data_IF_626890788386
#
_entry.id   IF_626890788386
#
_cell.length_a   1.000
_cell.length_b   1.000
_cell.length_c   1.000
_cell.angle_alpha   90.00
_cell.angle_beta   90.00
_cell.angle_gamma   90.00
#
_symmetry.space_group_name_H-M   'P 1'
#
loop_
_entity.id
_entity.type
_entity.pdbx_description
1 polymer ?
#
# COMPACT_ATOMS: atom_id res chain seq x y z
N UNK A 1 -32.54 -5.65 -4.54
CA UNK A 1 -31.64 -6.05 -3.84
C UNK A 1 -30.02 -5.20 -3.65
N UNK A 2 -29.61 -4.47 -3.37
CA UNK A 2 -28.04 -3.66 -3.53
C UNK A 2 -27.13 -5.55 -3.81
N UNK A 3 -26.66 -5.29 -5.07
CA UNK A 3 -26.10 -6.73 -5.72
C UNK A 3 -24.71 -6.83 -4.75
N UNK A 4 -24.87 -7.53 -3.35
CA UNK A 4 -23.49 -7.40 -2.46
C UNK A 4 -22.48 -7.93 -2.76
N UNK A 5 -21.36 -7.50 -3.69
CA UNK A 5 -20.35 -8.25 -4.49
C UNK A 5 -19.13 -8.24 -3.83
N UNK A 6 -18.81 -10.06 -3.48
CA UNK A 6 -18.01 -11.07 -2.88
C UNK A 6 -16.73 -10.44 -3.88
N UNK A 7 -15.25 -10.15 -3.20
CA UNK A 7 -14.37 -9.70 -3.86
C UNK A 7 -13.63 -11.21 -4.54
N UNK A 8 -13.59 -11.10 -5.76
CA UNK A 8 -12.69 -12.31 -6.87
C UNK A 8 -14.12 -13.36 -6.91
N UNK A 9 -15.68 -13.16 -6.73
CA UNK A 9 -16.21 -14.15 -6.64
C UNK A 9 -17.94 -13.46 -7.74
N UNK A 10 -18.10 -14.12 -9.08
CA UNK A 10 -19.09 -13.75 -9.15
C UNK A 10 -20.13 -15.03 -9.72
N UNK A 11 -21.35 -14.69 -9.94
CA UNK A 11 -22.38 -15.19 -9.74
C UNK A 11 -22.76 -15.05 -11.35
N UNK A 12 -23.20 -16.57 -12.07
CA UNK A 12 -23.07 -16.49 -13.34
C UNK A 12 -24.28 -17.06 -13.67
N UNK A 13 -25.25 -16.66 -13.91
CA UNK A 13 -26.92 -16.62 -14.28
C UNK A 13 -27.31 -17.50 -15.22
N UNK A 14 -26.46 -17.35 -16.54
CA UNK A 14 -26.36 -18.43 -17.66
C UNK A 14 -26.52 -19.57 -17.45
N UNK A 15 -25.36 -20.12 -15.96
CA UNK A 15 -25.21 -21.19 -15.85
C UNK A 15 -25.48 -21.78 -14.23
N UNK A 16 -26.09 -21.02 -13.83
CA UNK A 16 -26.62 -20.53 -11.87
C UNK A 16 -25.41 -21.18 -11.74
N UNK A 17 -23.99 -20.68 -11.54
CA UNK A 17 -22.91 -21.30 -10.53
C UNK A 17 -22.17 -19.86 -10.22
N UNK A 18 -21.76 -20.13 -9.60
CA UNK A 18 -20.49 -18.89 -8.70
C UNK A 18 -19.04 -19.46 -9.01
N UNK A 19 -18.81 -18.37 -9.65
CA UNK A 19 -17.03 -18.80 -10.75
C UNK A 19 -16.56 -17.66 -9.67
N UNK A 20 -15.11 -18.29 -9.31
CA UNK A 20 -14.35 -17.61 -8.63
C UNK A 20 -13.33 -16.79 -9.44
N UNK A 21 -13.04 -15.68 -9.63
CA UNK A 21 -11.75 -15.32 -10.75
C UNK A 21 -10.46 -14.63 -10.20
N UNK A 22 -9.34 -15.67 -10.02
CA UNK A 22 -7.88 -15.41 -9.40
C UNK A 22 -6.89 -15.58 -10.81
N UNK A 23 -5.98 -14.50 -10.61
CA UNK A 23 -4.66 -14.75 -11.32
C UNK A 23 -3.53 -15.39 -10.67
N UNK A 24 -3.05 -16.99 -11.03
CA UNK A 24 -2.05 -17.61 -10.09
C UNK A 24 -0.82 -17.85 -10.89
N UNK A 25 0.40 -17.49 -10.89
CA UNK A 25 1.48 -17.82 -11.55
C UNK A 25 1.42 -17.01 -12.83
N UNK A 26 0.75 -16.30 -12.77
CA UNK A 26 0.95 -15.17 -14.09
C UNK A 26 -0.34 -15.74 -15.07
N UNK A 27 -1.59 -16.78 -14.54
CA UNK A 27 -2.74 -17.67 -15.37
C UNK A 27 -3.93 -17.26 -15.03
N UNK A 28 -4.40 -16.53 -15.32
CA UNK A 28 -6.25 -17.23 -15.35
C UNK A 28 -6.40 -18.41 -15.12
N UNK A 29 -7.15 -18.05 -13.53
CA UNK A 29 -7.92 -18.98 -12.91
C UNK A 29 -9.07 -19.13 -12.30
N UNK A 30 -10.11 -19.74 -13.26
CA UNK A 30 -11.52 -19.55 -13.09
C UNK A 30 -12.61 -20.42 -12.77
N UNK A 31 -12.37 -20.99 -11.68
CA UNK A 31 -13.12 -22.60 -11.83
C UNK A 31 -14.92 -22.23 -10.98
N UNK A 32 -15.87 -22.64 -11.31
CA UNK A 32 -17.08 -22.57 -11.08
C UNK A 32 -17.90 -23.44 -10.08
N UNK A 33 -18.38 -22.99 -8.86
CA UNK A 33 -18.95 -24.05 -8.06
C UNK A 33 -20.80 -23.61 -7.88
N UNK A 34 -21.37 -25.00 -7.46
CA UNK A 34 -22.33 -25.09 -7.30
C UNK A 34 -23.49 -23.80 -6.32
N UNK A 35 -22.54 -23.59 -4.98
CA UNK A 35 -23.10 -22.53 -4.37
C UNK A 35 -21.70 -21.54 -4.17
N UNK A 36 -22.28 -20.68 -3.04
CA UNK A 36 -21.68 -19.35 -2.80
C UNK A 36 -20.59 -19.73 -1.81
N UNK A 37 -21.42 -20.81 -0.94
CA UNK A 37 -20.25 -21.07 0.45
C UNK A 37 -19.00 -22.01 -0.50
N UNK A 38 -19.29 -22.74 -1.36
CA UNK A 38 -17.90 -23.76 -1.95
C UNK A 38 -17.16 -22.82 -2.39
N UNK A 39 -17.69 -21.94 -2.92
CA UNK A 39 -16.76 -20.34 -4.37
C UNK A 39 -16.23 -19.98 -2.75
N UNK A 40 -16.72 -19.52 -1.98
CA UNK A 40 -15.82 -18.80 -0.20
C UNK A 40 -14.93 -19.44 0.08
N UNK A 41 -15.10 -21.10 0.07
CA UNK A 41 -14.02 -21.81 0.88
C UNK A 41 -12.83 -22.05 -0.33
N UNK A 42 -13.29 -22.15 -1.45
CA UNK A 42 -11.89 -22.42 -2.47
C UNK A 42 -11.42 -21.12 -2.54
N UNK A 43 -12.12 -19.86 -2.80
CA UNK A 43 -11.28 -19.14 -2.92
C UNK A 43 -10.65 -18.46 -1.75
N UNK A 44 -10.67 -18.44 -0.59
CA UNK A 44 -9.88 -18.65 0.90
C UNK A 44 -9.10 -19.17 0.73
N UNK A 45 -8.94 -20.54 0.36
CA UNK A 45 -7.78 -21.58 0.19
C UNK A 45 -7.09 -20.80 -0.66
N UNK A 46 -7.76 -20.61 -1.95
CA UNK A 46 -6.09 -20.12 -2.89
C UNK A 46 -5.93 -18.65 -2.53
N UNK A 47 -6.05 -17.85 -2.03
CA UNK A 47 -5.59 -16.73 -1.20
C UNK A 47 -4.40 -17.22 -0.61
N UNK A 48 -4.91 -18.09 0.73
CA UNK A 48 -3.76 -18.80 1.49
C UNK A 48 -2.79 -19.72 1.13
N UNK A 49 -2.94 -20.29 0.12
CA UNK A 49 -2.83 -21.65 0.00
C UNK A 49 -1.39 -20.85 -1.54
N UNK A 50 -1.44 -19.98 -2.04
CA UNK A 50 -0.69 -19.23 -3.16
C UNK A 50 -0.35 -18.28 -3.10
N UNK A 51 -0.62 -17.40 -1.99
CA UNK A 51 -0.56 -15.88 -1.69
C UNK A 51 -0.99 -15.19 -2.69
N UNK A 52 -2.02 -15.24 -3.20
CA UNK A 52 -2.48 -14.50 -4.59
C UNK A 52 -3.27 -13.71 -4.08
N UNK A 53 -3.43 -12.75 -3.30
CA UNK A 53 -4.01 -11.64 -2.45
C UNK A 53 -4.84 -10.85 -3.29
N UNK A 54 -6.50 -10.22 -3.03
CA UNK A 54 -6.48 -9.18 -3.95
C UNK A 54 -5.84 -7.76 -3.79
N UNK A 55 -5.42 -7.43 -5.25
CA UNK A 55 -5.27 -6.08 -5.96
C UNK A 55 -5.57 -4.80 -4.35
N UNK A 56 -4.81 -4.08 -4.00
CA UNK A 56 -4.17 -2.90 -3.17
C UNK A 56 -4.63 -3.50 -1.81
N UNK A 57 -4.12 -4.94 -1.26
CA UNK A 57 -4.39 -5.33 -0.11
C UNK A 57 -3.79 -4.39 0.94
N UNK A 58 -1.98 -4.74 -0.11
CA UNK A 58 -1.19 -4.47 0.79
C UNK A 58 -0.11 -3.05 0.05
N UNK A 59 0.19 -2.37 1.52
CA UNK A 59 0.99 -1.61 0.66
C UNK A 59 2.74 -1.80 0.08
N UNK A 60 2.95 -1.56 -1.22
CA UNK A 60 4.38 -2.19 -1.52
C UNK A 60 5.96 -1.06 -0.75
N UNK A 61 6.64 -1.97 -0.45
CA UNK A 61 7.96 -1.57 0.03
C UNK A 61 8.46 -0.47 -1.70
N UNK A 62 9.07 0.61 -1.04
CA UNK A 62 9.95 1.28 -1.58
C UNK A 62 11.39 0.74 -2.16
N UNK A 63 11.64 1.00 -3.09
CA UNK A 63 13.63 0.33 -3.36
C UNK A 63 13.95 1.52 -3.58
N UNK A 64 15.14 1.97 -3.20
CA UNK A 64 16.12 2.92 -3.67
C UNK A 64 15.69 2.80 -4.94
N UNK A 65 16.32 4.70 -5.85
CA UNK A 65 16.12 4.68 -6.89
C UNK A 65 16.92 5.71 -6.99
N UNK A 66 17.49 6.30 -8.44
CA UNK A 66 18.21 7.28 -8.45
C UNK A 66 17.71 8.36 -7.75
N UNK A 67 18.65 9.62 -7.56
CA UNK A 67 18.11 10.63 -7.17
C UNK A 67 18.13 11.44 -8.51
N UNK A 68 17.30 12.60 -8.31
CA UNK A 68 16.94 12.77 -9.82
C UNK A 68 17.80 14.34 -9.67
N UNK A 69 18.70 15.01 -10.24
CA UNK A 69 19.41 15.98 -10.46
C UNK A 69 17.86 17.07 -10.88
N UNK A 70 17.79 17.92 -10.79
CA UNK A 70 17.42 19.12 -11.59
C UNK A 70 17.66 20.55 -10.84
N UNK A 71 17.30 21.66 -11.77
CA UNK A 71 17.65 23.05 -11.65
C UNK A 71 16.56 23.43 -11.78
N UNK A 72 17.01 24.68 -11.06
CA UNK A 72 15.66 25.88 -10.74
C UNK A 72 16.26 27.08 -11.63
N UNK A 73 15.45 27.99 -12.44
CA UNK A 73 16.39 29.34 -12.75
C UNK A 73 15.13 29.92 -11.69
N UNK A 74 15.91 31.26 -11.12
CA UNK A 74 15.42 32.69 -10.87
C UNK A 74 15.11 33.85 -11.84
N UNK A 75 14.41 34.69 -11.17
CA UNK A 75 14.26 35.94 -11.80
C UNK A 75 15.01 36.76 -12.12
N UNK A 76 15.96 35.90 -11.87
CA UNK A 76 17.54 36.53 -12.21
C UNK A 76 18.46 36.38 -12.99
N UNK A 77 17.54 35.17 -13.63
CA UNK A 77 18.30 34.15 -14.91
C UNK A 77 19.51 33.32 -13.77
N UNK A 78 19.08 33.36 -12.98
CA UNK A 78 20.56 32.67 -11.91
C UNK A 78 19.93 31.25 -11.70
N UNK A 79 21.05 30.17 -12.23
CA UNK A 79 20.27 28.70 -12.07
C UNK A 79 21.07 28.10 -10.95
N UNK A 80 19.94 27.38 -10.02
CA UNK A 80 20.21 26.91 -9.30
C UNK A 80 20.20 25.12 -9.25
N UNK A 81 20.59 24.24 -8.97
CA UNK A 81 21.04 22.58 -8.77
C UNK A 81 20.53 22.10 -8.28
N UNK A 82 19.77 20.97 -7.77
CA UNK A 82 19.53 20.28 -6.77
C UNK A 82 18.95 19.46 -6.55
N UNK A 83 19.35 18.15 -5.81
CA UNK A 83 18.96 16.23 -6.04
C UNK A 83 17.48 16.55 -5.32
N UNK A 84 16.28 15.74 -5.63
CA UNK A 84 15.74 15.63 -5.20
C UNK A 84 15.34 13.90 -4.74
N UNK A 85 14.65 13.76 -3.55
CA UNK A 85 14.29 12.77 -3.01
C UNK A 85 12.29 12.42 -3.17
N UNK A 86 12.16 11.43 -4.39
CA UNK A 86 10.77 11.16 -4.35
C UNK A 86 10.27 10.57 -3.11
N UNK A 87 9.61 11.08 -1.91
CA UNK A 87 9.33 10.70 -0.91
C UNK A 87 7.88 10.96 -0.29
N UNK A 88 7.31 10.37 0.93
CA UNK A 88 6.07 10.39 0.93
C UNK A 88 6.48 10.39 2.74
N UNK A 89 5.38 11.41 3.28
CA UNK A 89 5.40 11.54 4.80
C UNK A 89 4.95 10.28 5.34
N UNK A 90 5.35 10.24 6.33
CA UNK A 90 5.52 9.03 7.07
C UNK A 90 4.50 8.96 7.91
N UNK A 91 3.47 10.16 8.43
CA UNK A 91 2.09 10.02 9.33
C UNK A 91 1.08 9.46 8.28
N UNK A 92 0.75 10.24 6.96
CA UNK A 92 0.05 10.03 6.22
C UNK A 92 0.20 9.37 4.90
N UNK A 93 1.03 9.17 4.38
CA UNK A 93 1.53 8.51 3.27
C UNK A 93 1.19 9.68 2.29
N UNK A 94 1.04 11.08 2.08
CA UNK A 94 1.17 11.76 1.07
C UNK A 94 2.73 12.32 0.40
N UNK A 95 2.54 12.02 -0.84
CA UNK A 95 3.59 12.57 -1.11
C UNK A 95 4.41 14.03 -0.73
N UNK A 96 5.86 13.72 -0.45
CA UNK A 96 6.05 14.97 -0.20
C UNK A 96 7.13 14.86 -0.83
N UNK A 97 7.71 15.25 -2.00
CA UNK A 97 9.07 14.94 -2.52
C UNK A 97 10.18 16.21 -1.27
N UNK A 98 11.45 15.93 -0.84
CA UNK A 98 12.84 16.34 -0.84
C UNK A 98 13.55 16.54 -1.40
N UNK A 99 13.98 18.17 -1.50
CA UNK A 99 14.95 18.45 -1.94
C UNK A 99 16.18 18.88 -1.51
N UNK A 100 17.82 18.89 -1.83
CA UNK A 100 18.77 19.16 -1.30
C UNK A 100 19.64 19.80 -1.96
N UNK A 101 20.67 20.74 -1.84
CA UNK A 101 21.49 21.15 -2.60
C UNK A 101 23.01 20.16 -2.98
N UNK A 102 23.47 19.36 -1.74
CA UNK A 102 24.09 18.34 -1.77
C UNK A 102 23.52 16.69 -2.35
N UNK A 103 24.34 16.43 -2.89
CA UNK A 103 23.99 14.76 -2.96
C UNK A 103 24.10 13.59 -2.14
N UNK A 104 25.10 14.29 -1.55
CA UNK A 104 25.17 13.02 -0.25
C UNK A 104 23.82 13.60 1.03
N UNK A 105 23.43 14.51 1.44
CA UNK A 105 22.29 14.81 1.54
C UNK A 105 21.22 14.21 1.20
N UNK A 106 21.05 14.38 0.31
CA UNK A 106 19.88 13.35 -0.53
C UNK A 106 19.79 12.14 -0.20
N UNK A 107 21.07 11.56 -0.40
CA UNK A 107 21.71 10.24 -0.06
C UNK A 107 21.56 9.45 1.34
N UNK A 108 21.91 10.36 2.18
CA UNK A 108 21.50 10.34 3.34
C UNK A 108 20.26 10.12 3.96
N UNK A 109 19.20 10.98 3.33
CA UNK A 109 17.83 11.02 3.85
C UNK A 109 17.02 10.32 3.46
N UNK A 110 17.39 9.88 2.24
CA UNK A 110 16.76 8.71 1.29
C UNK A 110 17.07 7.68 1.82
N UNK A 111 18.25 7.01 2.91
CA UNK A 111 18.31 5.77 3.08
C UNK A 111 17.37 6.02 4.32
N UNK A 112 18.03 7.06 5.27
CA UNK A 112 16.94 6.87 6.14
C UNK A 112 15.24 6.82 6.38
N UNK A 113 14.52 7.70 5.17
CA UNK A 113 13.51 7.95 4.63
C UNK A 113 13.00 6.29 4.31
N UNK A 114 13.71 5.37 3.65
CA UNK A 114 13.33 3.62 3.31
C UNK A 114 13.02 3.25 4.05
N UNK A 115 14.39 3.25 5.22
CA UNK A 115 14.36 1.80 6.38
C UNK A 115 12.71 2.62 7.31
N UNK A 116 12.44 3.61 7.82
CA UNK A 116 11.55 3.86 8.40
C UNK A 116 10.23 3.44 7.81
N UNK A 117 9.98 4.17 6.34
CA UNK A 117 8.94 3.93 5.78
C UNK A 117 8.34 2.42 5.68
N UNK A 118 9.61 1.90 4.70
CA UNK A 118 9.64 0.23 4.65
C UNK A 118 9.63 -0.62 6.06
N UNK A 119 9.95 -0.25 7.31
CA UNK A 119 9.46 -0.87 8.70
C UNK A 119 7.70 -0.15 8.85
N UNK A 120 7.24 0.57 8.66
CA UNK A 120 5.76 0.90 9.18
C UNK A 120 5.58 0.10 7.83
N UNK A 121 5.72 0.39 7.03
CA UNK A 121 4.71 -0.94 5.45
C UNK A 121 5.02 -2.44 6.17
N UNK A 122 6.00 -3.01 6.75
CA UNK A 122 5.80 -4.25 7.32
C UNK A 122 4.75 -4.21 8.48
N UNK A 123 4.33 -3.60 9.51
CA UNK A 123 3.78 -3.42 10.59
C UNK A 123 2.75 -3.08 9.64
N UNK A 124 2.17 -1.98 8.54
CA UNK A 124 0.66 -2.53 8.63
C UNK A 124 0.51 -3.40 7.57
N UNK A 125 1.46 -4.04 6.79
CA UNK A 125 0.91 -5.42 6.15
C UNK A 125 0.92 -6.70 7.04
N UNK A 126 1.12 -6.67 8.42
CA UNK A 126 1.03 -7.43 8.83
C UNK A 126 -0.40 -7.56 9.84
N UNK A 127 -0.78 -6.38 10.33
CA UNK A 127 -1.99 -5.75 10.51
C UNK A 127 -3.32 -6.19 9.32
N UNK A 128 -2.84 -5.88 8.55
CA UNK A 128 -3.80 -5.70 6.99
C UNK A 128 -3.98 -7.27 6.24
N UNK A 129 -2.92 -7.83 7.38
CA UNK A 129 -3.48 -9.79 6.79
C UNK A 129 -3.93 -10.04 7.52
N UNK A 130 -4.45 -9.91 9.16
CA UNK A 130 -4.44 -10.43 10.18
C UNK A 130 -6.21 -9.65 10.37
N UNK A 131 -6.26 -8.80 10.07
CA UNK A 131 -8.05 -8.09 9.14
C UNK A 131 -8.70 -8.91 8.01
N UNK A 132 -8.19 -8.97 7.12
CA UNK A 132 -8.07 -9.91 5.39
C UNK A 132 -8.47 -11.47 6.04
N UNK A 133 -7.72 -12.16 7.27
CA UNK A 133 -8.14 -13.28 7.73
C UNK A 133 -9.57 -12.97 8.48
N UNK A 134 -9.35 -12.23 9.35
CA UNK A 134 -11.00 -12.35 9.94
C UNK A 134 -12.04 -11.84 9.02
N UNK A 135 -11.90 -11.30 8.36
CA UNK A 135 -13.01 -10.90 7.06
C UNK A 135 -13.08 -11.97 6.13
N UNK A 136 -12.19 -12.90 5.76
CA UNK A 136 -12.07 -14.32 4.89
C UNK A 136 -13.38 -15.30 6.09
N UNK A 137 -13.32 -15.47 7.28
CA UNK A 137 -14.08 -15.85 8.12
C UNK A 137 -15.33 -15.23 8.37
N UNK A 138 -15.12 -14.36 8.61
CA UNK A 138 -16.86 -13.56 8.33
C UNK A 138 -17.72 -13.99 7.33
N UNK A 139 -17.13 -13.72 6.03
CA UNK A 139 -17.69 -14.18 4.67
C UNK A 139 -18.45 -15.27 5.03
N UNK A 140 -17.10 -16.36 5.16
CA UNK A 140 -17.83 -17.68 5.41
C UNK A 140 -18.81 -17.82 6.07
N UNK A 141 -18.91 -17.76 7.17
CA UNK A 141 -19.71 -17.87 8.36
C UNK A 141 -21.04 -17.24 8.11
N UNK A 142 -21.14 -15.90 7.78
CA UNK A 142 -22.18 -15.21 7.48
C UNK A 142 -22.56 -14.74 6.02
N UNK A 143 -22.21 -15.31 5.17
CA UNK A 143 -22.47 -15.30 4.01
C UNK A 143 -22.64 -13.58 3.40
N UNK A 144 -21.89 -13.27 3.86
CA UNK A 144 -22.01 -11.42 3.53
C UNK A 144 -20.58 -10.69 2.77
N UNK A 145 -20.64 -10.09 2.36
CA UNK A 145 -19.23 -9.30 1.40
C UNK A 145 -18.61 -8.94 2.72
N UNK A 146 -17.52 -8.98 2.74
CA UNK A 146 -16.66 -8.52 4.01
C UNK A 146 -15.15 -8.05 3.50
N UNK A 147 -14.46 -8.20 2.61
CA UNK A 147 -13.15 -8.06 2.24
C UNK A 147 -13.34 -6.72 1.76
N UNK A 148 -12.68 -5.66 2.25
CA UNK A 148 -12.21 -4.30 1.72
C UNK A 148 -10.68 -4.72 1.81
N UNK A 149 -10.21 -3.67 0.32
CA UNK A 149 -9.48 -4.17 0.10
C UNK A 149 -9.47 -2.12 -0.52
N UNK A 150 -8.24 -1.32 -0.04
CA UNK A 150 -7.31 -0.32 -0.09
C UNK A 150 -6.83 0.37 1.07
N UNK A 151 -5.97 1.35 0.83
CA UNK A 151 -5.39 1.91 2.01
C UNK A 151 -6.28 2.29 3.42
N UNK A 152 -5.75 1.88 4.20
CA UNK A 152 -6.66 2.16 6.12
C UNK A 152 -5.90 3.08 6.63
N UNK A 153 -5.99 4.57 6.48
CA UNK A 153 -5.50 5.30 7.16
C UNK A 153 -5.42 5.21 8.75
N UNK A 154 -6.22 3.97 9.48
CA UNK A 154 -6.51 3.50 11.09
C UNK A 154 -5.33 2.83 11.63
N UNK A 155 -5.68 2.02 10.34
CA UNK A 155 -3.89 0.91 10.61
C UNK A 155 -2.78 1.36 10.20
N UNK A 156 -2.64 2.28 9.06
CA UNK A 156 -1.01 2.75 9.50
C UNK A 156 -0.88 3.82 10.04
N UNK A 157 -1.71 4.95 11.20
CA UNK A 157 -1.72 5.38 11.60
C UNK A 157 -1.72 4.58 13.14
N UNK A 158 -1.67 3.24 13.28
CA UNK A 158 -1.49 2.69 14.37
C UNK A 158 -0.22 2.05 14.45
N UNK A 159 0.71 1.20 12.67
CA UNK A 159 2.06 1.27 12.54
C UNK A 159 2.83 2.32 12.95
N UNK A 160 2.24 3.25 12.40
CA UNK A 160 3.45 4.72 12.99
C UNK A 160 3.31 4.53 14.41
N UNK A 161 2.37 4.88 14.77
CA UNK A 161 2.55 4.95 16.35
C UNK A 161 2.93 3.82 17.42
N UNK A 162 3.53 2.59 16.71
CA UNK A 162 3.81 1.21 17.42
C UNK A 162 5.13 1.39 16.85
N UNK A 163 5.79 2.24 16.00
CA UNK A 163 7.28 2.44 15.78
C UNK A 163 7.66 3.54 16.23
N UNK A 164 7.05 4.49 16.18
CA UNK A 164 7.39 6.07 16.98
C UNK A 164 7.11 6.48 18.10
N UNK A 165 5.99 5.90 18.86
CA UNK A 165 5.11 6.13 19.52
C UNK A 165 4.32 7.40 18.94
N UNK A 166 4.07 8.41 19.79
CA UNK A 166 3.74 9.95 19.81
C UNK A 166 4.33 11.39 18.74
N UNK A 167 5.68 10.58 18.60
CA UNK A 167 6.42 11.70 18.26
C UNK A 167 7.32 10.99 16.68
N UNK A 168 6.91 10.88 15.77
CA UNK A 168 7.14 10.55 14.35
C UNK A 168 8.35 12.14 14.37
N UNK A 169 10.02 11.51 14.00
CA UNK A 169 11.16 12.08 14.12
C UNK A 169 11.08 13.73 13.19
N UNK A 170 11.17 14.77 13.28
CA UNK A 170 11.02 15.82 13.04
C UNK A 170 11.08 15.86 11.63
N UNK A 171 12.63 15.62 11.31
CA UNK A 171 13.30 15.02 10.10
C UNK A 171 12.07 14.71 9.17
N UNK A 172 11.30 14.02 9.48
CA UNK A 172 10.55 13.09 8.20
C UNK A 172 8.59 14.34 8.20
N UNK A 173 8.72 15.05 9.37
CA UNK A 173 7.53 16.25 9.47
C UNK A 173 7.85 17.61 8.27
N UNK A 174 8.89 18.10 8.42
CA UNK A 174 8.43 19.42 7.58
C UNK A 174 8.45 19.37 5.78
N UNK A 175 7.19 19.86 5.88
CA UNK A 175 6.76 19.93 3.75
C UNK A 175 7.83 21.07 3.52
N UNK A 176 8.74 21.42 2.76
CA UNK A 176 9.38 22.16 2.04
C UNK A 176 10.88 22.66 2.69
N UNK A 177 11.36 23.50 1.40
CA UNK A 177 12.89 23.48 0.40
C UNK A 177 13.15 24.85 1.63
N UNK A 178 13.79 24.66 2.68
CA UNK A 178 14.44 25.60 3.41
C UNK A 178 16.03 25.77 2.88
N UNK A 179 16.10 26.68 1.73
CA UNK A 179 17.27 27.39 1.42
C UNK A 179 17.43 28.35 2.64
N UNK A 180 18.32 27.70 3.30
CA UNK A 180 18.90 28.79 4.54
C UNK A 180 19.27 29.96 3.23
N UNK A 181 19.12 30.88 3.04
CA UNK A 181 20.20 32.29 3.11
C UNK A 181 21.12 33.04 3.79
N UNK A 182 22.42 31.85 4.22
CA UNK A 182 23.04 32.84 4.90
C UNK A 182 23.68 34.04 4.14
#
# INVERSE_FOLDING_TARGET
>A
MDNMKFKNISYLEDIDKYQVRLVINGKDFQPTYNTLRKAIINRNKFYLQYAVFPANLFVNKIEAHELVKNSREYSNSSISYYYQVNSYRLVDRKYSPKQFLEKRDAEDFQSKWLEAYNSIVDEYNKARMIDFVNALTFELEELTPAIDVGFNSQIWEAAVSKIYGTRVPKFFLNDGFEISYL
#
